data_IF_135647977797
#
_entry.id   IF_135647977797
#
_cell.length_a   1.000
_cell.length_b   1.000
_cell.length_c   1.000
_cell.angle_alpha   90.00
_cell.angle_beta   90.00
_cell.angle_gamma   90.00
#
_symmetry.space_group_name_H-M   'P 1'
#
loop_
_entity.id
_entity.type
_entity.pdbx_description
1 polymer ?
#
# COMPACT_ATOMS: atom_id res chain seq x y z
N UNK A 1 32.87 42.89 67.38
CA UNK A 1 34.38 43.70 68.17
C UNK A 1 33.52 44.40 69.19
N UNK A 2 33.27 44.61 70.29
CA UNK A 2 32.84 45.52 71.15
C UNK A 2 34.12 46.52 71.74
N UNK A 3 34.06 47.79 71.46
CA UNK A 3 34.89 48.72 71.98
C UNK A 3 34.38 49.73 73.22
N UNK A 4 34.92 49.71 74.26
CA UNK A 4 33.86 50.48 75.49
C UNK A 4 33.83 51.77 76.11
N UNK A 5 32.66 52.25 76.07
CA UNK A 5 32.93 53.32 77.27
C UNK A 5 33.53 54.77 76.61
N UNK A 6 32.49 55.82 75.82
CA UNK A 6 32.46 57.19 75.97
C UNK A 6 31.21 57.40 76.36
N UNK A 7 30.85 57.83 77.43
CA UNK A 7 29.90 58.50 78.33
C UNK A 7 29.45 59.66 77.03
N UNK A 8 28.05 60.07 76.70
CA UNK A 8 27.82 61.05 75.59
C UNK A 8 27.91 62.19 76.28
N UNK A 9 28.56 63.38 75.78
CA UNK A 9 28.30 64.83 76.39
C UNK A 9 26.88 65.25 76.43
N UNK A 10 27.06 65.97 77.27
CA UNK A 10 25.69 66.76 77.94
C UNK A 10 24.90 67.17 77.23
N UNK A 11 23.17 67.31 76.66
CA UNK A 11 22.90 68.34 75.62
C UNK A 11 23.11 69.22 75.74
N UNK A 12 24.07 69.92 76.84
CA UNK A 12 23.98 71.78 76.56
C UNK A 12 25.52 71.54 76.17
N UNK A 13 26.17 70.73 76.19
CA UNK A 13 27.67 70.97 75.87
C UNK A 13 27.68 70.57 74.82
N UNK A 14 26.86 69.39 73.88
CA UNK A 14 26.57 69.16 72.63
C UNK A 14 26.48 70.89 71.82
N UNK A 15 25.02 71.27 72.34
CA UNK A 15 24.34 72.41 71.53
C UNK A 15 25.31 73.42 71.70
N UNK A 16 26.40 73.59 72.39
CA UNK A 16 27.33 74.51 72.52
C UNK A 16 28.08 74.67 71.31
N UNK A 17 28.81 73.46 70.91
CA UNK A 17 29.38 72.49 70.16
C UNK A 17 29.09 73.16 68.44
N UNK A 18 27.94 72.44 68.76
CA UNK A 18 27.10 73.02 67.23
C UNK A 18 26.92 74.54 67.05
N UNK A 19 26.34 75.59 68.53
CA UNK A 19 26.54 76.42 67.62
C UNK A 19 27.94 77.32 67.36
N UNK A 20 28.58 76.99 67.70
CA UNK A 20 30.22 77.93 67.74
C UNK A 20 30.75 76.76 66.11
N UNK A 21 29.91 75.63 65.41
CA UNK A 21 30.86 75.02 64.51
C UNK A 21 29.21 76.14 63.30
N UNK A 22 28.42 76.23 63.97
CA UNK A 22 27.11 76.98 63.12
C UNK A 22 27.60 77.71 62.40
N UNK A 23 28.63 78.50 63.09
CA UNK A 23 28.79 80.10 62.89
C UNK A 23 30.08 80.20 62.06
N UNK A 24 31.32 79.05 61.75
CA UNK A 24 32.61 78.61 61.13
C UNK A 24 31.51 78.57 60.07
N UNK A 25 30.68 77.47 59.68
CA UNK A 25 30.14 77.19 58.45
C UNK A 25 29.39 78.46 57.59
N UNK A 26 28.54 79.35 58.55
CA UNK A 26 28.44 80.31 57.97
C UNK A 26 28.83 81.05 57.10
N UNK A 27 30.31 81.66 57.11
CA UNK A 27 30.92 82.37 56.68
C UNK A 27 31.77 81.83 55.76
N UNK A 28 32.27 80.90 55.71
CA UNK A 28 33.11 79.75 54.85
C UNK A 28 32.23 78.78 53.15
N UNK A 29 30.91 79.64 53.15
CA UNK A 29 30.09 78.43 52.28
C UNK A 29 30.46 79.13 50.88
N UNK A 30 31.15 80.08 50.63
CA UNK A 30 32.26 80.92 49.22
C UNK A 30 33.61 80.98 48.92
N UNK A 31 33.70 79.99 49.09
CA UNK A 31 35.46 79.26 48.26
C UNK A 31 35.78 77.97 47.67
N UNK A 32 35.41 77.37 46.95
CA UNK A 32 35.78 76.40 46.11
C UNK A 32 36.80 76.25 46.37
N UNK A 33 37.76 75.82 46.56
CA UNK A 33 39.04 74.87 46.41
C UNK A 33 39.96 73.76 47.67
N UNK A 34 40.51 72.74 47.06
CA UNK A 34 41.39 71.71 47.76
C UNK A 34 42.13 72.55 48.63
N UNK A 35 42.12 72.89 49.99
CA UNK A 35 42.55 72.90 50.96
C UNK A 35 42.57 71.41 51.86
N UNK A 36 43.82 71.26 52.45
CA UNK A 36 43.94 69.69 53.07
C UNK A 36 43.56 69.94 54.62
N UNK A 37 42.54 69.48 54.97
CA UNK A 37 42.54 69.66 56.33
C UNK A 37 43.24 69.85 57.28
N UNK A 38 43.30 71.14 57.89
CA UNK A 38 44.73 71.39 59.03
C UNK A 38 43.92 71.26 59.95
N UNK A 39 44.20 70.05 60.77
CA UNK A 39 43.65 70.07 61.96
C UNK A 39 44.00 70.50 63.32
N UNK A 40 44.83 71.09 63.42
CA UNK A 40 45.66 71.98 64.29
C UNK A 40 45.13 73.55 64.24
N UNK A 41 45.03 73.83 62.91
CA UNK A 41 44.11 75.32 62.72
C UNK A 41 42.81 75.38 63.03
N UNK A 42 42.27 74.43 62.74
CA UNK A 42 40.67 74.76 63.37
C UNK A 42 40.20 74.42 64.88
N UNK A 43 41.20 73.71 65.56
CA UNK A 43 40.81 73.80 66.80
C UNK A 43 41.48 75.01 67.69
N UNK A 44 42.58 75.54 66.91
CA UNK A 44 42.92 77.05 67.36
C UNK A 44 41.71 77.99 67.28
N UNK A 45 41.14 78.07 66.25
CA UNK A 45 39.83 78.81 65.74
C UNK A 45 39.26 78.80 66.55
N UNK A 46 38.85 77.38 66.97
CA UNK A 46 37.56 77.33 68.22
C UNK A 46 37.83 77.75 69.45
N UNK A 47 39.31 77.70 69.70
CA UNK A 47 39.77 77.74 71.36
C UNK A 47 39.75 79.75 71.20
N UNK A 48 40.18 80.31 70.49
CA UNK A 48 39.92 81.64 70.22
C UNK A 48 38.49 82.18 70.30
N UNK A 49 37.52 81.85 69.59
CA UNK A 49 36.36 82.32 69.55
C UNK A 49 35.35 81.73 70.88
N UNK A 50 36.39 80.72 71.61
CA UNK A 50 35.71 80.65 72.86
C UNK A 50 36.40 81.56 74.48
N UNK A 51 37.65 81.76 73.75
CA UNK A 51 38.02 82.83 74.80
C UNK A 51 37.81 84.07 74.44
N UNK A 52 37.07 84.47 73.82
CA UNK A 52 36.72 86.17 73.32
C UNK A 52 35.05 86.09 73.90
N UNK A 53 34.36 84.67 74.13
CA UNK A 53 32.94 84.72 74.84
C UNK A 53 32.82 84.57 76.11
N UNK A 54 34.00 84.49 77.03
CA UNK A 54 34.38 84.08 78.20
C UNK A 54 34.22 83.17 79.13
N UNK A 55 34.18 81.62 78.15
CA UNK A 55 34.13 80.27 78.79
C UNK A 55 35.18 79.60 78.16
N UNK A 56 36.26 79.35 79.06
CA UNK A 56 37.75 79.05 78.99
C UNK A 56 37.39 77.61 78.53
N UNK A 57 37.64 76.23 77.30
CA UNK A 57 36.94 75.39 77.02
C UNK A 57 37.83 74.59 76.57
N UNK A 58 38.96 73.61 77.47
CA UNK A 58 39.81 72.84 77.30
C UNK A 58 39.99 71.91 75.81
N UNK A 59 41.33 72.00 75.37
CA UNK A 59 41.69 71.42 73.94
C UNK A 59 41.10 69.82 73.74
N UNK A 60 41.46 69.22 74.47
CA UNK A 60 41.01 67.99 74.69
C UNK A 60 39.81 67.38 74.34
N UNK A 61 38.59 68.40 74.63
CA UNK A 61 37.14 68.38 74.30
C UNK A 61 36.91 68.73 72.65
N UNK A 62 38.20 69.46 72.31
CA UNK A 62 37.66 69.78 71.05
C UNK A 62 38.33 69.19 69.90
N UNK A 63 39.52 68.20 70.40
CA UNK A 63 39.90 66.94 69.76
C UNK A 63 38.78 65.65 69.62
N UNK A 64 38.27 65.67 70.45
CA UNK A 64 37.33 64.23 70.51
C UNK A 64 35.70 64.53 69.74
N UNK A 65 35.53 65.83 69.88
CA UNK A 65 33.93 66.27 68.84
C UNK A 65 34.61 65.85 67.73
N UNK A 66 35.89 66.86 67.17
CA UNK A 66 36.17 66.76 65.79
C UNK A 66 36.33 65.27 65.14
N UNK A 67 37.32 64.26 65.69
CA UNK A 67 37.18 62.81 65.36
C UNK A 67 35.98 62.70 65.03
N UNK A 68 34.98 62.29 66.31
CA UNK A 68 34.08 61.91 66.37
C UNK A 68 33.23 62.00 64.82
N UNK A 69 32.85 63.39 64.60
CA UNK A 69 32.47 64.05 63.63
C UNK A 69 33.28 63.38 62.02
N UNK A 70 34.18 63.06 61.78
CA UNK A 70 35.37 62.37 60.76
C UNK A 70 35.06 61.22 60.46
N UNK A 71 34.68 60.87 61.79
CA UNK A 71 34.90 58.86 61.36
C UNK A 71 33.21 58.64 60.57
N UNK A 72 32.15 59.48 61.02
CA UNK A 72 30.93 59.56 60.22
C UNK A 72 30.87 59.32 58.79
N UNK A 73 31.73 60.30 58.18
CA UNK A 73 31.70 60.96 56.66
C UNK A 73 32.41 59.85 55.30
N UNK A 74 33.06 58.70 56.11
CA UNK A 74 32.72 57.66 55.45
C UNK A 74 32.42 56.00 55.11
N UNK A 75 31.45 56.16 56.10
CA UNK A 75 30.53 54.69 55.98
C UNK A 75 29.20 54.75 54.76
N UNK A 76 29.19 54.29 53.90
CA UNK A 76 28.24 54.49 53.22
C UNK A 76 26.97 53.25 53.99
N UNK A 77 25.69 53.23 54.19
CA UNK A 77 25.55 52.24 54.14
C UNK A 77 24.24 51.49 52.99
N UNK A 78 24.60 50.38 52.20
CA UNK A 78 24.05 49.46 51.62
C UNK A 78 22.72 50.11 51.61
N UNK A 79 21.90 50.43 50.19
CA UNK A 79 20.64 50.83 50.02
C UNK A 79 19.54 49.99 50.72
N UNK A 80 18.58 50.39 51.47
CA UNK A 80 17.86 49.09 51.64
C UNK A 80 17.20 48.08 51.12
N UNK A 81 16.70 46.59 50.71
CA UNK A 81 15.77 46.23 49.60
C UNK A 81 14.62 46.61 49.36
N UNK A 82 14.38 47.19 48.47
CA UNK A 82 12.94 47.67 47.70
C UNK A 82 13.03 47.52 46.47
N UNK A 83 11.78 47.91 46.24
CA UNK A 83 11.46 47.62 44.18
C UNK A 83 12.48 48.85 43.57
N UNK A 84 12.99 49.86 43.88
CA UNK A 84 13.61 50.85 43.45
C UNK A 84 14.80 50.23 43.28
N UNK A 85 15.98 49.09 44.20
CA UNK A 85 16.96 48.70 44.14
C UNK A 85 17.31 47.56 43.44
N UNK A 86 15.92 46.82 43.26
CA UNK A 86 16.09 45.65 42.25
C UNK A 86 16.03 45.73 41.01
N UNK A 87 15.31 47.05 40.81
CA UNK A 87 14.77 47.81 39.31
C UNK A 87 16.78 48.61 38.91
N UNK A 88 16.99 49.09 39.56
CA UNK A 88 18.83 49.05 39.68
C UNK A 88 19.29 47.97 39.50
N UNK A 89 19.50 47.04 40.08
CA UNK A 89 20.30 45.70 39.79
C UNK A 89 20.11 45.48 38.34
N UNK A 90 18.93 45.05 38.15
CA UNK A 90 18.39 45.18 36.80
C UNK A 90 19.18 45.41 35.54
N UNK A 91 18.28 46.92 35.71
CA UNK A 91 19.19 47.75 34.88
C UNK A 91 20.72 48.00 35.08
N UNK A 92 21.73 47.70 36.10
CA UNK A 92 23.46 47.39 36.32
C UNK A 92 23.59 45.75 35.51
N UNK A 93 22.78 45.21 35.53
CA UNK A 93 23.04 43.54 35.05
C UNK A 93 22.54 43.23 33.86
N UNK A 94 21.72 44.81 33.67
CA UNK A 94 20.87 44.25 32.12
C UNK A 94 21.67 43.61 31.12
N UNK A 95 22.76 43.88 30.56
CA UNK A 95 23.77 43.34 29.61
C UNK A 95 23.86 42.29 30.04
N UNK A 96 23.86 41.77 30.84
CA UNK A 96 24.28 40.03 31.38
C UNK A 96 22.82 39.04 31.26
N UNK A 97 21.84 40.00 31.86
CA UNK A 97 20.55 39.47 31.39
C UNK A 97 20.11 39.32 30.21
N UNK A 98 20.14 40.14 29.45
CA UNK A 98 19.47 40.32 28.43
C UNK A 98 20.62 39.48 27.37
N UNK A 99 21.73 38.94 27.91
CA UNK A 99 22.47 38.23 26.56
C UNK A 99 22.48 36.77 27.16
N UNK A 100 22.49 36.13 28.57
CA UNK A 100 22.57 35.21 28.80
C UNK A 100 20.63 34.73 29.15
N UNK A 101 19.95 35.51 29.06
CA UNK A 101 18.49 34.90 29.63
C UNK A 101 17.65 35.18 28.36
N UNK A 102 17.68 36.34 28.19
CA UNK A 102 16.71 37.38 27.41
C UNK A 102 16.81 36.45 26.04
N UNK A 103 18.18 36.45 25.21
CA UNK A 103 18.57 36.49 23.54
C UNK A 103 17.52 34.59 23.67
N UNK A 104 18.25 33.61 25.24
CA UNK A 104 17.99 32.27 24.33
C UNK A 104 16.32 32.18 24.98
N UNK A 105 15.96 32.82 25.43
CA UNK A 105 14.48 32.45 25.81
C UNK A 105 13.66 33.31 24.69
N UNK A 106 13.87 34.30 24.13
CA UNK A 106 13.12 34.80 22.89
C UNK A 106 13.76 34.15 21.97
N UNK A 107 14.89 33.61 21.60
CA UNK A 107 15.18 32.52 20.50
C UNK A 107 14.24 30.86 20.25
N UNK A 108 14.00 30.37 22.25
CA UNK A 108 13.38 29.23 22.11
C UNK A 108 11.75 29.84 21.95
N UNK A 109 11.45 30.90 22.46
CA UNK A 109 9.97 31.15 22.26
C UNK A 109 9.74 31.39 20.47
N UNK A 110 10.60 31.79 19.83
CA UNK A 110 10.24 31.86 18.45
C UNK A 110 10.94 30.76 17.83
N UNK A 111 11.36 29.84 18.11
CA UNK A 111 11.30 27.98 17.52
C UNK A 111 10.41 27.34 17.97
N UNK A 112 9.73 28.16 18.61
CA UNK A 112 8.37 27.28 19.41
C UNK A 112 7.21 27.94 18.84
N UNK A 113 6.75 28.73 18.65
CA UNK A 113 5.84 29.77 17.80
C UNK A 113 6.25 29.28 16.37
N UNK A 114 7.43 29.38 15.46
CA UNK A 114 7.78 28.63 14.37
C UNK A 114 7.65 26.97 13.98
N UNK A 115 7.76 26.25 14.92
CA UNK A 115 7.40 25.08 15.48
C UNK A 115 5.80 24.84 15.35
N UNK A 116 4.93 25.63 15.54
CA UNK A 116 3.34 25.83 16.25
C UNK A 116 2.74 26.16 14.46
N UNK A 117 3.50 27.35 13.87
CA UNK A 117 3.19 27.74 12.69
C UNK A 117 3.43 26.67 11.47
N UNK A 118 4.91 25.72 11.68
CA UNK A 118 5.31 24.67 10.89
C UNK A 118 3.62 23.96 10.96
N UNK A 119 3.98 23.63 12.00
CA UNK A 119 2.63 22.38 12.25
C UNK A 119 0.95 22.59 11.14
N UNK A 120 1.10 24.01 11.44
CA UNK A 120 -0.07 24.21 10.88
C UNK A 120 -0.21 24.60 9.56
N UNK A 121 0.71 24.95 8.76
CA UNK A 121 1.04 25.05 7.49
C UNK A 121 1.22 23.41 7.61
N UNK A 122 1.79 22.22 7.41
CA UNK A 122 2.07 21.80 7.36
C UNK A 122 0.59 20.48 7.28
N UNK A 123 -0.64 21.04 8.02
CA UNK A 123 -1.65 20.46 8.45
C UNK A 123 -2.40 20.87 7.34
N UNK A 124 -2.65 22.31 6.76
CA UNK A 124 -3.01 23.10 5.74
C UNK A 124 -2.78 22.26 3.92
N UNK A 125 -1.79 22.08 4.40
CA UNK A 125 -0.92 21.29 3.07
C UNK A 125 -1.33 19.58 3.31
N UNK A 126 -1.78 19.25 3.50
CA UNK A 126 -1.62 17.87 4.28
C UNK A 126 -3.49 17.99 3.38
N UNK A 127 -4.71 18.66 4.49
CA UNK A 127 -5.66 18.91 3.67
C UNK A 127 -5.90 19.33 2.17
N UNK A 128 -5.03 19.97 1.64
CA UNK A 128 -4.82 20.32 0.35
C UNK A 128 -4.76 19.55 -0.69
N UNK A 129 -3.55 18.30 0.25
CA UNK A 129 -3.60 17.27 -0.67
C UNK A 129 -4.62 16.19 -0.60
N UNK A 130 -5.50 15.92 0.28
CA UNK A 130 -6.99 15.13 0.53
C UNK A 130 -7.76 16.14 -0.33
N UNK A 131 -7.74 17.07 -0.39
CA UNK A 131 -8.89 17.79 -1.61
C UNK A 131 -8.62 17.49 -3.01
N UNK A 132 -7.22 17.65 -3.61
CA UNK A 132 -6.95 16.89 -4.70
C UNK A 132 -6.79 15.41 -5.20
N UNK A 133 -6.67 14.99 -3.80
CA UNK A 133 -6.93 13.42 -3.81
C UNK A 133 -8.44 13.49 -4.53
N UNK A 134 -9.34 13.89 -3.51
CA UNK A 134 -11.01 13.80 -3.63
C UNK A 134 -11.13 13.71 -5.14
N UNK A 135 -10.80 15.39 -5.84
CA UNK A 135 -10.95 15.61 -6.80
C UNK A 135 -10.69 14.56 -8.04
N UNK A 136 -9.39 14.08 -8.08
CA UNK A 136 -9.05 13.16 -8.67
C UNK A 136 -9.36 11.85 -8.93
N UNK A 137 -10.29 11.55 -7.54
CA UNK A 137 -11.15 10.11 -7.41
C UNK A 137 -12.50 10.57 -8.00
N UNK A 138 -13.18 11.37 -8.03
CA UNK A 138 -14.50 11.92 -8.69
C UNK A 138 -14.29 12.03 -9.81
N UNK A 139 -13.30 12.58 -10.20
CA UNK A 139 -12.60 12.48 -11.86
C UNK A 139 -13.07 11.22 -12.33
N UNK A 140 -12.41 9.81 -11.51
CA UNK A 140 -11.85 8.56 -11.95
C UNK A 140 -13.21 8.21 -12.05
N UNK A 141 -14.18 8.38 -11.03
CA UNK A 141 -15.50 7.86 -11.07
C UNK A 141 -16.64 8.62 -12.27
N UNK A 142 -16.66 9.75 -12.77
CA UNK A 142 -17.05 9.90 -13.72
C UNK A 142 -16.30 9.55 -15.07
N UNK A 143 -15.49 9.57 -14.95
CA UNK A 143 -14.55 8.21 -16.16
C UNK A 143 -15.24 7.11 -16.35
N UNK A 144 -15.19 6.14 -15.13
CA UNK A 144 -16.14 5.30 -15.05
C UNK A 144 -17.11 4.93 -15.56
N UNK A 145 -18.17 5.81 -14.68
CA UNK A 145 -19.43 6.30 -15.18
C UNK A 145 -19.85 6.29 -16.73
N UNK A 146 -18.87 6.77 -17.32
CA UNK A 146 -18.77 6.92 -18.75
C UNK A 146 -18.65 6.02 -19.57
N UNK A 147 -17.66 4.95 -19.02
CA UNK A 147 -17.33 3.62 -19.93
C UNK A 147 -18.63 3.05 -19.71
N UNK A 148 -19.41 2.75 -18.47
CA UNK A 148 -20.48 2.05 -18.21
C UNK A 148 -21.70 2.55 -19.55
N UNK A 149 -21.82 3.45 -19.09
CA UNK A 149 -23.02 3.95 -20.52
C UNK A 149 -22.26 3.75 -21.80
N UNK A 150 -21.18 3.88 -22.11
CA UNK A 150 -21.03 3.57 -23.44
C UNK A 150 -21.11 2.02 -23.79
N UNK A 151 -20.70 1.14 -22.73
CA UNK A 151 -21.40 -0.34 -22.75
C UNK A 151 -22.31 -0.54 -22.44
N UNK A 152 -23.54 -0.18 -21.96
CA UNK A 152 -24.98 -0.07 -21.93
C UNK A 152 -25.25 0.34 -23.65
N UNK A 153 -25.05 1.25 -23.90
CA UNK A 153 -25.52 2.17 -25.32
C UNK A 153 -25.04 0.79 -26.54
N UNK A 154 -23.81 0.53 -26.25
CA UNK A 154 -23.08 -1.07 -27.11
C UNK A 154 -24.53 -2.10 -27.03
N UNK A 155 -24.92 -2.49 -25.89
CA UNK A 155 -26.03 -3.06 -25.56
C UNK A 155 -26.51 -2.83 -26.44
N UNK A 156 -27.49 -1.83 -26.09
CA UNK A 156 -28.76 -1.12 -26.82
C UNK A 156 -28.80 -1.45 -27.92
N UNK A 157 -27.69 -0.89 -28.76
CA UNK A 157 -27.70 -0.55 -30.23
C UNK A 157 -27.32 -2.42 -30.83
N UNK A 158 -27.10 -3.57 -29.73
CA UNK A 158 -26.80 -4.36 -30.31
C UNK A 158 -28.60 -5.02 -30.61
N UNK A 159 -28.96 -5.39 -31.42
CA UNK A 159 -30.49 -5.55 -31.53
C UNK A 159 -30.49 -7.18 -30.97
N UNK A 160 -31.68 -6.64 -29.71
CA UNK A 160 -31.72 -8.66 -29.37
C UNK A 160 -32.25 -9.28 -30.17
N UNK A 161 -31.61 -10.89 -30.19
CA UNK A 161 -31.66 -12.10 -30.86
C UNK A 161 -33.32 -12.01 -31.00
N UNK A 162 -33.73 -12.20 -32.27
CA UNK A 162 -35.21 -12.38 -31.97
C UNK A 162 -35.48 -14.07 -31.76
N UNK A 163 -34.82 -14.78 -31.82
CA UNK A 163 -34.60 -16.47 -31.12
C UNK A 163 -34.16 -16.22 -29.45
N UNK A 164 -34.14 -14.69 -28.87
CA UNK A 164 -33.99 -15.69 -27.35
C UNK A 164 -35.41 -15.84 -26.68
N UNK A 165 -34.98 -16.93 -25.70
CA UNK A 165 -35.82 -17.30 -25.22
C UNK A 165 -36.83 -16.26 -24.39
N UNK A 166 -37.84 -16.15 -24.28
CA UNK A 166 -38.77 -15.03 -23.64
C UNK A 166 -38.25 -14.66 -22.58
N UNK A 167 -37.97 -15.59 -21.32
CA UNK A 167 -37.28 -15.68 -19.71
C UNK A 167 -36.12 -15.05 -19.74
N UNK A 168 -34.76 -15.40 -21.28
CA UNK A 168 -34.01 -14.23 -21.05
C UNK A 168 -33.96 -12.90 -21.66
N UNK A 169 -35.05 -12.87 -22.50
CA UNK A 169 -35.07 -11.49 -23.24
C UNK A 169 -36.00 -10.41 -21.85
N UNK A 170 -36.74 -11.04 -21.12
CA UNK A 170 -37.52 -10.54 -20.36
C UNK A 170 -36.40 -10.01 -19.11
N UNK A 171 -35.49 -10.74 -18.62
CA UNK A 171 -34.28 -10.50 -18.05
C UNK A 171 -33.47 -9.90 -18.41
N UNK A 172 -32.65 -10.07 -19.91
CA UNK A 172 -31.95 -8.62 -20.82
C UNK A 172 -32.37 -7.02 -20.49
N UNK A 173 -33.54 -7.29 -21.07
CA UNK A 173 -34.94 -6.22 -21.02
C UNK A 173 -34.30 -5.48 -19.28
N UNK A 174 -34.82 -6.06 -18.13
CA UNK A 174 -34.70 -5.84 -17.12
C UNK A 174 -33.44 -5.07 -16.44
N UNK A 175 -32.09 -6.00 -16.92
CA UNK A 175 -30.90 -5.28 -16.56
C UNK A 175 -30.60 -4.57 -17.36
N UNK A 176 -31.33 -4.38 -18.23
CA UNK A 176 -30.70 -2.68 -19.18
C UNK A 176 -31.41 -1.83 -18.40
N UNK A 177 -32.36 -1.86 -18.28
CA UNK A 177 -33.82 -0.83 -17.77
C UNK A 177 -32.95 -0.90 -16.31
N UNK A 178 -32.82 -1.72 -14.53
CA UNK A 178 -32.08 -1.35 -13.95
C UNK A 178 -30.42 -0.67 -14.18
N UNK A 179 -30.17 -1.11 -15.13
CA UNK A 179 -28.39 -0.21 -15.22
C UNK A 179 -28.22 1.04 -15.79
N UNK A 180 -29.81 1.53 -16.44
CA UNK A 180 -29.62 2.13 -16.79
C UNK A 180 -30.22 3.27 -15.84
N UNK A 181 -31.12 3.06 -14.97
CA UNK A 181 -31.71 3.65 -13.74
C UNK A 181 -30.60 3.79 -12.75
N UNK A 182 -29.50 2.77 -12.78
CA UNK A 182 -28.55 3.46 -11.43
C UNK A 182 -27.42 4.20 -12.10
N UNK A 183 -27.06 4.28 -13.26
CA UNK A 183 -26.66 5.08 -13.79
C UNK A 183 -26.77 6.80 -13.92
N UNK A 184 -27.99 6.49 -14.33
CA UNK A 184 -28.50 7.90 -14.32
C UNK A 184 -28.71 8.57 -12.82
N UNK A 185 -29.10 7.80 -11.89
CA UNK A 185 -28.95 7.95 -10.28
C UNK A 185 -27.39 8.17 -10.10
N UNK A 186 -26.46 7.73 -10.46
CA UNK A 186 -24.98 8.19 -9.88
C UNK A 186 -24.54 9.41 -10.85
N UNK A 187 -24.83 9.60 -12.08
CA UNK A 187 -24.78 10.60 -12.90
C UNK A 187 -24.75 11.70 -12.00
N UNK A 188 -26.79 12.01 -11.41
CA UNK A 188 -26.79 13.12 -10.49
C UNK A 188 -25.74 13.56 -9.52
N UNK A 189 -25.17 11.98 -8.78
CA UNK A 189 -24.71 12.46 -7.86
C UNK A 189 -23.52 12.85 -8.53
N UNK A 190 -22.85 12.54 -9.19
CA UNK A 190 -21.60 12.91 -9.47
C UNK A 190 -21.16 14.40 -10.42
N UNK A 191 -22.82 14.46 -10.47
CA UNK A 191 -22.83 16.35 -11.09
C UNK A 191 -22.71 17.37 -9.96
N UNK A 192 -22.97 16.74 -9.28
CA UNK A 192 -23.28 18.09 -8.08
C UNK A 192 -22.19 17.53 -7.10
N UNK A 193 -21.21 16.33 -7.29
CA UNK A 193 -20.07 16.06 -6.44
C UNK A 193 -19.08 17.02 -7.46
N UNK A 194 -18.93 17.01 -8.82
CA UNK A 194 -18.08 17.82 -9.72
C UNK A 194 -18.36 19.03 -9.55
N UNK A 195 -19.29 19.79 -9.14
CA UNK A 195 -19.70 21.52 -8.91
C UNK A 195 -18.66 21.69 -7.34
N UNK A 196 -19.15 20.66 -6.48
CA UNK A 196 -18.95 21.23 -5.00
C UNK A 196 -17.04 21.23 -4.81
N UNK A 197 -17.00 19.77 -5.79
CA UNK A 197 -15.78 19.55 -5.42
C UNK A 197 -14.21 20.32 -6.01
N UNK A 198 -14.91 21.51 -7.07
CA UNK A 198 -14.21 22.68 -7.61
C UNK A 198 -14.63 24.08 -6.55
N UNK A 199 -15.24 23.83 -5.49
CA UNK A 199 -15.63 25.03 -4.38
C UNK A 199 -14.40 24.82 -3.00
N UNK A 200 -14.19 25.83 -2.57
CA UNK A 200 -13.50 25.64 -1.09
C UNK A 200 -14.04 24.52 -0.39
N UNK A 201 -13.68 23.48 -0.15
CA UNK A 201 -14.04 22.69 1.05
C UNK A 201 -12.86 22.92 2.22
N UNK A 202 -13.91 22.32 3.46
CA UNK A 202 -13.73 21.96 5.01
C UNK A 202 -13.84 20.99 4.97
N UNK A 203 -13.31 20.32 6.20
CA UNK A 203 -13.09 18.92 6.77
C UNK A 203 -14.45 18.21 6.74
N UNK A 204 -15.40 18.85 6.93
CA UNK A 204 -17.27 18.17 7.26
C UNK A 204 -17.71 18.10 6.15
N UNK A 205 -17.84 19.43 5.24
CA UNK A 205 -18.11 18.85 3.69
C UNK A 205 -17.05 17.78 3.09
N UNK A 206 -15.78 17.64 3.24
CA UNK A 206 -15.15 17.07 2.35
C UNK A 206 -15.64 14.95 3.45
N UNK A 207 -15.69 15.25 4.03
CA UNK A 207 -16.39 13.78 4.61
C UNK A 207 -17.79 13.74 3.76
N UNK A 208 -18.87 14.34 3.98
CA UNK A 208 -19.99 14.54 3.20
C UNK A 208 -20.01 14.19 1.83
N UNK A 209 -19.32 14.50 1.03
CA UNK A 209 -18.97 14.68 -0.28
C UNK A 209 -18.42 13.43 -0.52
N UNK A 210 -17.64 12.50 0.39
CA UNK A 210 -16.81 11.16 0.49
C UNK A 210 -17.95 10.25 0.17
N UNK A 211 -19.05 10.65 1.32
CA UNK A 211 -19.95 9.70 1.27
C UNK A 211 -21.00 9.47 0.21
N UNK A 212 -21.16 10.87 -0.48
CA UNK A 212 -21.62 10.80 -1.42
C UNK A 212 -21.03 10.23 -2.80
N UNK A 213 -19.70 10.54 -2.85
CA UNK A 213 -19.06 9.90 -4.00
C UNK A 213 -18.93 8.31 -3.65
N UNK A 214 -19.24 7.59 -2.26
CA UNK A 214 -19.25 6.14 -2.11
C UNK A 214 -20.23 5.56 -2.86
N UNK A 215 -21.72 6.47 -2.21
CA UNK A 215 -22.89 5.98 -3.09
C UNK A 215 -22.57 5.82 -4.45
N UNK A 216 -22.12 7.09 -5.40
CA UNK A 216 -21.98 7.25 -6.61
C UNK A 216 -21.45 5.75 -7.58
N UNK A 217 -20.23 5.39 -6.60
CA UNK A 217 -19.75 4.30 -6.63
C UNK A 217 -20.32 2.78 -6.88
N UNK A 218 -20.66 2.72 -5.78
CA UNK A 218 -21.86 1.62 -5.93
C UNK A 218 -22.93 1.59 -6.65
N UNK A 219 -23.56 2.81 -6.76
CA UNK A 219 -24.40 2.80 -8.01
C UNK A 219 -23.93 2.20 -9.31
N UNK A 220 -22.53 2.79 -9.54
CA UNK A 220 -21.84 2.11 -10.90
C UNK A 220 -21.54 0.62 -11.09
N UNK A 221 -21.19 -0.09 -9.76
CA UNK A 221 -20.49 -0.60 -9.48
C UNK A 221 -22.07 -1.66 -10.29
N UNK A 222 -22.83 -1.69 -9.26
CA UNK A 222 -24.13 -1.89 -9.86
C UNK A 222 -24.67 -2.55 -11.03
N UNK A 223 -24.52 -0.74 -11.97
CA UNK A 223 -24.80 -1.04 -12.97
C UNK A 223 -23.98 -2.24 -13.86
N UNK A 224 -23.04 -1.95 -13.64
CA UNK A 224 -22.13 -2.78 -14.39
C UNK A 224 -21.80 -4.34 -14.10
N UNK A 225 -22.54 -4.65 -13.02
CA UNK A 225 -23.17 -5.81 -13.06
C UNK A 225 -24.10 -6.25 -13.78
N UNK A 226 -25.34 -5.42 -13.99
CA UNK A 226 -26.38 -5.35 -14.45
C UNK A 226 -26.02 -5.60 -16.10
N UNK A 227 -25.19 -4.90 -16.58
CA UNK A 227 -24.88 -4.81 -18.00
C UNK A 227 -23.89 -6.31 -18.15
N UNK A 228 -23.44 -6.52 -17.19
CA UNK A 228 -22.36 -7.74 -17.40
C UNK A 228 -23.24 -9.33 -17.45
N UNK A 229 -24.24 -8.65 -17.01
CA UNK A 229 -25.03 -10.38 -16.98
C UNK A 229 -26.22 -10.09 -18.21
N UNK A 230 -26.35 -9.30 -18.43
CA UNK A 230 -27.35 -9.14 -19.87
C UNK A 230 -26.45 -9.42 -20.87
N UNK A 231 -25.27 -8.95 -20.70
CA UNK A 231 -23.96 -9.35 -21.99
C UNK A 231 -23.91 -10.49 -22.16
N UNK A 232 -23.87 -11.56 -20.60
CA UNK A 232 -23.10 -13.15 -20.57
C UNK A 232 -24.67 -13.62 -21.23
N UNK A 233 -25.79 -13.47 -20.92
CA UNK A 233 -27.24 -13.96 -21.30
C UNK A 233 -27.10 -14.11 -22.91
N UNK A 234 -26.66 -12.50 -23.76
CA UNK A 234 -26.74 -12.58 -24.85
C UNK A 234 -25.79 -13.97 -25.70
N UNK A 235 -24.32 -13.48 -25.02
CA UNK A 235 -23.47 -14.34 -25.37
C UNK A 235 -23.27 -15.77 -24.94
N UNK A 236 -24.29 -16.07 -24.37
CA UNK A 236 -24.51 -17.58 -23.67
C UNK A 236 -26.02 -18.10 -25.12
N UNK A 237 -26.50 -17.02 -25.63
CA UNK A 237 -27.41 -17.48 -26.77
C UNK A 237 -26.28 -17.47 -27.89
N UNK A 238 -26.00 -16.50 -28.10
CA UNK A 238 -25.16 -16.43 -29.51
C UNK A 238 -24.47 -18.23 -29.35
N UNK A 239 -23.49 -18.71 -28.43
CA UNK A 239 -22.68 -19.54 -28.62
C UNK A 239 -23.94 -20.89 -28.41
N UNK A 240 -24.92 -20.66 -28.14
CA UNK A 240 -25.69 -22.07 -28.36
C UNK A 240 -25.96 -21.77 -30.03
N UNK A 241 -26.45 -21.11 -30.27
CA UNK A 241 -26.70 -20.81 -31.95
C UNK A 241 -25.85 -21.22 -32.82
N UNK A 242 -24.88 -21.04 -32.33
CA UNK A 242 -23.43 -21.83 -33.02
C UNK A 242 -23.11 -23.46 -33.16
N UNK A 243 -23.21 -23.66 -32.21
CA UNK A 243 -22.54 -24.97 -31.77
C UNK A 243 -23.82 -26.29 -31.97
N UNK A 244 -25.33 -25.72 -31.64
CA UNK A 244 -25.66 -26.52 -32.26
C UNK A 244 -25.58 -27.50 -33.49
N UNK A 245 -25.86 -26.50 -34.54
CA UNK A 245 -25.22 -26.86 -36.04
C UNK A 245 -24.11 -27.37 -36.24
N UNK A 246 -22.76 -27.19 -35.60
CA UNK A 246 -21.87 -27.76 -35.27
C UNK A 246 -21.87 -28.98 -34.86
N UNK A 247 -22.65 -29.32 -33.77
CA UNK A 247 -23.21 -30.39 -33.28
C UNK A 247 -23.27 -31.43 -34.34
N UNK A 248 -24.25 -31.04 -35.27
CA UNK A 248 -25.06 -31.99 -36.05
C UNK A 248 -23.77 -32.28 -37.36
N UNK A 249 -23.34 -31.34 -38.02
CA UNK A 249 -22.23 -31.55 -38.78
C UNK A 249 -20.77 -32.36 -38.00
N UNK A 250 -20.63 -32.09 -36.63
CA UNK A 250 -20.00 -33.14 -36.19
C UNK A 250 -19.82 -34.39 -35.87
N UNK A 251 -21.18 -34.72 -35.74
CA UNK A 251 -21.94 -35.63 -35.48
C UNK A 251 -22.18 -36.66 -36.91
N UNK A 252 -22.54 -36.16 -38.15
CA UNK A 252 -22.34 -36.63 -39.59
C UNK A 252 -21.12 -36.60 -39.68
N UNK A 253 -20.46 -36.11 -40.06
CA UNK A 253 -18.99 -35.99 -39.99
C UNK A 253 -18.29 -37.84 -39.28
N UNK A 254 -18.55 -37.48 -38.04
CA UNK A 254 -18.08 -38.67 -37.45
C UNK A 254 -18.37 -39.84 -38.04
N UNK A 255 -19.74 -39.83 -38.23
CA UNK A 255 -20.79 -40.95 -38.28
C UNK A 255 -20.35 -41.82 -39.73
N UNK A 256 -20.04 -41.06 -40.66
CA UNK A 256 -19.84 -40.66 -42.14
C UNK A 256 -17.92 -41.11 -42.29
N UNK A 257 -16.99 -41.33 -41.26
CA UNK A 257 -15.99 -41.87 -41.25
C UNK A 257 -15.72 -42.74 -40.45
N UNK A 258 -16.26 -43.31 -39.81
CA UNK A 258 -16.37 -44.55 -38.63
C UNK A 258 -16.67 -45.92 -39.50
N UNK A 259 -15.78 -47.08 -38.95
CA UNK A 259 -16.33 -48.34 -39.28
C UNK A 259 -16.16 -49.05 -38.24
N UNK A 260 -15.70 -48.76 -37.06
CA UNK A 260 -15.79 -49.53 -35.98
C UNK A 260 -17.37 -49.42 -35.30
N UNK A 261 -18.10 -49.98 -34.87
CA UNK A 261 -18.83 -49.98 -33.54
C UNK A 261 -18.60 -48.86 -32.27
N UNK A 262 -17.52 -48.82 -32.08
CA UNK A 262 -16.99 -48.00 -30.86
C UNK A 262 -16.97 -46.61 -31.18
N UNK A 263 -16.43 -46.60 -32.35
CA UNK A 263 -16.65 -44.78 -32.71
C UNK A 263 -18.28 -44.36 -32.73
N UNK A 264 -19.22 -45.33 -33.48
CA UNK A 264 -20.30 -45.02 -33.49
C UNK A 264 -21.06 -44.88 -32.10
N UNK A 265 -20.89 -46.08 -31.09
CA UNK A 265 -21.24 -45.73 -29.66
C UNK A 265 -21.02 -44.30 -28.73
N UNK A 266 -19.54 -44.23 -28.84
CA UNK A 266 -18.85 -43.26 -28.77
C UNK A 266 -19.89 -41.51 -28.98
N UNK A 267 -20.00 -41.57 -30.58
CA UNK A 267 -20.41 -40.45 -31.10
C UNK A 267 -22.04 -40.55 -30.68
N UNK A 268 -22.84 -41.48 -30.66
CA UNK A 268 -23.95 -41.86 -30.07
C UNK A 268 -24.19 -41.15 -28.56
N UNK A 269 -23.46 -41.38 -27.81
CA UNK A 269 -23.06 -41.20 -26.07
C UNK A 269 -23.03 -39.39 -26.25
N UNK A 270 -22.17 -38.70 -27.50
CA UNK A 270 -21.99 -37.80 -27.63
C UNK A 270 -22.91 -36.97 -27.57
N UNK A 271 -23.90 -37.36 -28.80
CA UNK A 271 -25.53 -37.08 -29.26
C UNK A 271 -26.49 -36.73 -28.16
N UNK A 272 -26.33 -37.87 -27.27
CA UNK A 272 -27.27 -37.79 -26.37
C UNK A 272 -26.85 -36.66 -25.21
N UNK A 273 -25.52 -36.42 -24.64
CA UNK A 273 -24.88 -35.37 -24.17
C UNK A 273 -25.10 -33.86 -24.16
N UNK A 274 -24.66 -33.82 -26.12
CA UNK A 274 -25.33 -32.81 -26.22
C UNK A 274 -27.07 -32.11 -26.48
N UNK A 275 -27.83 -33.06 -26.73
CA UNK A 275 -29.15 -32.65 -26.30
C UNK A 275 -29.71 -32.50 -25.09
N UNK A 276 -29.06 -33.10 -24.30
CA UNK A 276 -29.25 -32.50 -22.56
C UNK A 276 -28.76 -30.96 -22.52
N UNK A 277 -27.58 -30.71 -23.04
CA UNK A 277 -27.25 -30.16 -22.84
C UNK A 277 -27.75 -28.82 -23.40
N UNK A 278 -28.23 -28.84 -24.52
CA UNK A 278 -29.21 -27.71 -25.05
C UNK A 278 -30.63 -27.83 -25.06
N UNK A 279 -30.95 -28.90 -24.00
CA UNK A 279 -32.41 -28.51 -23.40
C UNK A 279 -32.10 -27.92 -22.47
N UNK A 280 -31.01 -27.91 -21.71
CA UNK A 280 -30.58 -27.46 -20.57
C UNK A 280 -29.98 -26.18 -20.77
N UNK A 281 -29.68 -25.37 -21.93
CA UNK A 281 -28.87 -23.90 -22.39
C UNK A 281 -27.64 -24.22 -21.87
N UNK A 282 -26.80 -25.02 -21.81
CA UNK A 282 -25.66 -25.37 -21.38
C UNK A 282 -24.57 -24.98 -22.43
N UNK A 283 -23.89 -23.83 -22.67
CA UNK A 283 -23.58 -23.41 -23.71
C UNK A 283 -21.80 -23.74 -23.40
N UNK A 284 -21.55 -23.85 -22.20
CA UNK A 284 -20.22 -24.42 -22.26
C UNK A 284 -19.83 -25.73 -22.05
N UNK A 285 -20.86 -26.54 -21.70
CA UNK A 285 -20.76 -28.17 -21.49
C UNK A 285 -21.16 -28.53 -22.96
N UNK A 286 -21.94 -27.40 -23.77
CA UNK A 286 -21.94 -27.95 -25.24
C UNK A 286 -20.75 -27.69 -26.38
N UNK A 287 -19.96 -26.48 -25.96
CA UNK A 287 -18.95 -26.26 -26.12
C UNK A 287 -17.41 -26.85 -25.85
N UNK A 288 -17.72 -27.44 -24.65
CA UNK A 288 -16.89 -29.24 -24.35
C UNK A 288 -17.11 -29.89 -25.17
N UNK A 289 -18.46 -30.36 -25.46
CA UNK A 289 -18.85 -31.71 -26.53
C UNK A 289 -18.24 -31.32 -27.58
N UNK A 290 -18.92 -29.89 -28.32
CA UNK A 290 -17.72 -29.88 -29.61
C UNK A 290 -16.60 -29.99 -30.02
N UNK A 291 -15.97 -29.81 -28.48
CA UNK A 291 -14.86 -30.18 -28.86
C UNK A 291 -14.11 -31.40 -28.80
N UNK A 292 -14.51 -32.22 -28.22
CA UNK A 292 -14.42 -33.91 -27.89
C UNK A 292 -14.60 -34.68 -29.43
N UNK A 293 -16.18 -33.79 -30.09
CA UNK A 293 -16.26 -34.55 -31.13
C UNK A 293 -15.08 -34.10 -32.22
N UNK A 294 -14.63 -33.28 -32.27
CA UNK A 294 -13.81 -32.45 -33.19
C UNK A 294 -12.36 -33.86 -32.94
N UNK A 295 -12.10 -33.86 -31.26
CA UNK A 295 -10.83 -35.13 -31.15
C UNK A 295 -11.10 -36.46 -31.48
N UNK A 296 -12.61 -36.50 -31.70
CA UNK A 296 -12.72 -37.96 -32.08
C UNK A 296 -12.69 -38.01 -33.71
N UNK A 297 -13.27 -37.14 -34.19
CA UNK A 297 -13.09 -37.02 -35.83
C UNK A 297 -11.95 -36.84 -36.18
N UNK A 298 -11.15 -35.76 -35.71
CA UNK A 298 -9.22 -36.14 -36.23
C UNK A 298 -8.50 -37.41 -35.78
N UNK A 299 -9.06 -38.19 -34.51
CA UNK A 299 -8.48 -39.41 -34.40
C UNK A 299 -8.76 -40.44 -35.01
N UNK A 300 -10.43 -40.44 -36.10
CA UNK A 300 -10.81 -41.47 -37.30
C UNK A 300 -9.88 -40.46 -38.50
N UNK A 301 -10.14 -39.50 -38.28
CA UNK A 301 -9.23 -39.00 -39.74
C UNK A 301 -7.80 -39.61 -39.97
N UNK A 302 -7.30 -39.59 -39.07
CA UNK A 302 -5.66 -40.28 -38.42
C UNK A 302 -5.43 -40.95 -39.48
N UNK A 303 -4.41 -41.63 -40.07
CA UNK A 303 -4.06 -43.22 -40.19
C UNK A 303 -1.99 -42.66 -39.29
N UNK A 304 -2.05 -44.15 -38.83
CA UNK A 304 -0.42 -44.16 -38.08
C UNK A 304 0.22 -45.90 -38.06
N UNK A 305 1.75 -45.83 -38.73
CA UNK A 305 2.14 -46.95 -38.16
C UNK A 305 2.78 -46.61 -37.26
N UNK A 306 2.51 -47.96 -36.47
CA UNK A 306 3.21 -48.28 -35.08
C UNK A 306 4.08 -49.15 -35.26
N UNK A 307 5.76 -48.76 -34.91
CA UNK A 307 6.79 -49.53 -35.12
C UNK A 307 7.87 -49.94 -33.70
N UNK A 308 8.34 -50.74 -34.09
CA UNK A 308 9.40 -51.29 -32.77
C UNK A 308 10.68 -50.43 -33.35
N UNK A 309 10.98 -49.73 -32.06
CA UNK A 309 12.38 -49.30 -31.73
C UNK A 309 13.35 -49.73 -31.04
N UNK A 310 12.95 -50.74 -30.29
CA UNK A 310 13.48 -51.36 -29.02
C UNK A 310 12.97 -52.00 -28.56
N UNK A 311 13.29 -52.88 -27.35
CA UNK A 311 13.01 -53.51 -26.11
C UNK A 311 13.36 -53.25 -24.59
N UNK A 312 12.44 -53.45 -23.36
CA UNK A 312 12.98 -53.35 -22.21
C UNK A 312 12.06 -54.34 -21.51
N UNK A 313 12.88 -54.85 -20.52
CA UNK A 313 11.64 -55.82 -19.66
C UNK A 313 12.12 -55.59 -18.11
N UNK A 314 10.82 -55.65 -17.96
CA UNK A 314 10.49 -55.21 -16.03
C UNK A 314 10.26 -56.17 -15.13
N UNK A 315 10.33 -56.33 -14.31
CA UNK A 315 10.52 -57.44 -13.13
C UNK A 315 8.48 -56.91 -12.88
N UNK A 316 7.95 -58.23 -12.64
CA UNK A 316 6.34 -58.04 -12.02
C UNK A 316 6.19 -57.16 -10.62
N UNK A 317 5.49 -56.47 -10.73
CA UNK A 317 5.04 -55.70 -9.74
C UNK A 317 4.39 -56.49 -8.43
N UNK A 318 3.74 -58.00 -9.18
CA UNK A 318 3.08 -58.59 -8.28
C UNK A 318 3.90 -59.80 -7.65
N UNK A 319 4.70 -60.15 -8.77
CA UNK A 319 5.58 -61.59 -8.40
C UNK A 319 7.15 -61.29 -9.05
N UNK A 320 8.10 -61.13 -7.64
CA UNK A 320 9.24 -60.45 -8.91
C UNK A 320 9.77 -61.70 -9.33
N UNK A 321 9.12 -62.76 -9.44
CA UNK A 321 10.25 -64.05 -10.02
C UNK A 321 9.62 -64.00 -11.71
N UNK A 322 8.46 -63.19 -12.24
CA UNK A 322 8.15 -62.82 -13.22
C UNK A 322 8.74 -61.67 -13.80
N UNK A 323 9.24 -62.25 -15.57
CA UNK A 323 9.70 -61.05 -16.18
C UNK A 323 8.97 -60.63 -17.00
N UNK A 324 8.51 -58.99 -17.26
CA UNK A 324 7.29 -58.91 -18.31
C UNK A 324 8.41 -57.90 -19.34
N UNK A 325 8.58 -58.84 -20.79
CA UNK A 325 9.28 -58.03 -21.64
C UNK A 325 8.17 -56.99 -22.69
N UNK A 326 8.91 -56.08 -23.25
CA UNK A 326 8.18 -54.82 -23.79
C UNK A 326 9.15 -54.80 -24.88
N UNK A 327 8.16 -54.57 -26.34
CA UNK A 327 8.73 -53.90 -27.21
C UNK A 327 8.05 -52.56 -27.34
N UNK A 328 9.19 -51.49 -26.94
CA UNK A 328 9.08 -50.29 -27.12
C UNK A 328 8.60 -49.75 -28.89
N UNK A 329 7.78 -49.33 -28.86
CA UNK A 329 6.80 -48.74 -29.66
C UNK A 329 6.79 -47.56 -30.25
N UNK A 330 6.84 -46.77 -31.30
CA UNK A 330 6.36 -45.35 -31.56
C UNK A 330 5.14 -45.62 -32.60
N UNK A 331 4.61 -44.18 -32.65
CA UNK A 331 3.42 -43.92 -33.46
C UNK A 331 3.99 -43.31 -34.47
N UNK A 332 3.62 -43.13 -36.14
CA UNK A 332 4.35 -43.03 -36.84
C UNK A 332 3.19 -42.15 -37.65
N UNK A 333 2.95 -40.81 -37.71
CA UNK A 333 1.57 -40.50 -38.85
C UNK A 333 2.05 -41.00 -40.54
N UNK A 334 1.39 -40.27 -40.93
CA UNK A 334 1.86 -40.14 -42.90
C UNK A 334 2.68 -39.64 -43.19
N UNK A 335 3.21 -38.35 -42.38
CA UNK A 335 4.49 -37.81 -42.65
C UNK A 335 5.67 -38.30 -42.16
N UNK A 336 5.48 -39.44 -41.50
CA UNK A 336 6.77 -40.13 -40.74
C UNK A 336 7.11 -39.47 -39.42
N UNK A 337 6.16 -38.47 -39.16
CA UNK A 337 6.60 -37.64 -37.50
C UNK A 337 5.91 -38.71 -36.57
N UNK A 338 6.28 -38.35 -35.28
CA UNK A 338 5.66 -39.04 -34.02
C UNK A 338 4.21 -38.63 -33.90
N UNK A 339 3.24 -39.11 -33.56
CA UNK A 339 1.80 -39.28 -33.57
C UNK A 339 1.53 -39.20 -31.67
N UNK A 340 0.78 -38.48 -31.08
CA UNK A 340 0.90 -39.16 -29.88
C UNK A 340 -0.55 -39.87 -29.61
N UNK A 341 -0.78 -40.91 -28.88
CA UNK A 341 -1.73 -41.90 -28.85
C UNK A 341 -2.15 -41.68 -27.23
N UNK A 342 -3.42 -42.09 -26.75
CA UNK A 342 -3.98 -42.25 -25.33
C UNK A 342 -3.71 -43.58 -25.32
N UNK A 343 -2.31 -44.08 -24.22
CA UNK A 343 -2.22 -45.05 -23.83
C UNK A 343 -2.26 -45.39 -22.17
N UNK A 344 -2.89 -46.77 -22.05
CA UNK A 344 -2.92 -46.65 -20.63
C UNK A 344 -1.94 -47.43 -19.62
N UNK A 345 -0.94 -46.97 -19.25
CA UNK A 345 0.41 -47.65 -18.38
C UNK A 345 -0.82 -48.99 -17.13
N UNK A 346 -0.20 -50.17 -17.42
CA UNK A 346 -0.84 -50.97 -16.47
C UNK A 346 -0.26 -51.09 -15.25
N UNK A 347 0.87 -50.74 -14.87
CA UNK A 347 1.58 -50.10 -13.23
C UNK A 347 1.20 -48.94 -12.64
N UNK A 348 0.24 -48.51 -13.71
CA UNK A 348 -0.10 -47.00 -12.85
C UNK A 348 -1.59 -46.93 -13.04
N UNK A 349 -1.92 -47.45 -13.94
CA UNK A 349 -3.44 -47.44 -14.19
C UNK A 349 -4.02 -45.88 -14.93
N UNK A 350 -2.81 -45.25 -15.27
CA UNK A 350 -2.71 -43.68 -15.84
C UNK A 350 -2.56 -43.85 -17.28
N UNK A 351 -3.85 -42.95 -18.06
CA UNK A 351 -3.78 -42.67 -19.29
C UNK A 351 -3.16 -41.15 -19.58
N UNK A 352 -2.11 -41.71 -20.62
CA UNK A 352 -1.77 -40.48 -20.78
C UNK A 352 -1.21 -40.37 -22.37
N UNK A 353 -1.52 -39.11 -23.34
CA UNK A 353 -1.06 -39.08 -24.73
C UNK A 353 0.27 -39.24 -24.81
N UNK A 354 1.31 -40.01 -25.28
CA UNK A 354 2.49 -40.67 -25.47
C UNK A 354 2.73 -41.09 -26.98
N UNK A 355 3.89 -40.56 -27.43
CA UNK A 355 4.26 -40.58 -29.08
C UNK A 355 4.81 -41.99 -28.85
N UNK A 356 5.74 -42.61 -28.04
CA UNK A 356 6.19 -43.73 -27.69
C UNK A 356 6.05 -44.14 -26.06
N UNK A 357 5.61 -45.72 -26.53
CA UNK A 357 5.58 -46.71 -25.24
C UNK A 357 5.64 -48.20 -25.66
N UNK A 358 5.81 -48.95 -24.26
CA UNK A 358 6.06 -49.98 -24.12
C UNK A 358 4.81 -51.15 -24.50
N UNK A 359 4.69 -52.12 -25.38
CA UNK A 359 3.84 -53.31 -25.49
C UNK A 359 4.88 -54.51 -25.11
N UNK A 360 3.55 -55.22 -24.52
CA UNK A 360 4.21 -56.20 -23.58
C UNK A 360 3.87 -57.27 -24.76
N UNK A 361 4.89 -58.66 -25.08
CA UNK A 361 4.91 -59.06 -25.21
C UNK A 361 5.64 -60.38 -25.03
N UNK A 362 5.17 -61.90 -25.59
CA UNK A 362 5.57 -62.54 -24.80
C UNK A 362 7.37 -63.05 -25.11
N UNK A 363 7.93 -63.70 -24.28
CA UNK A 363 8.89 -63.49 -24.18
C UNK A 363 9.70 -64.13 -25.49
N UNK A 364 9.45 -65.08 -26.32
CA UNK A 364 9.82 -65.62 -27.49
C UNK A 364 9.75 -64.67 -29.03
N UNK A 365 8.68 -63.68 -28.47
CA UNK A 365 8.34 -62.28 -29.57
C UNK A 365 9.48 -61.31 -29.21
N UNK A 366 9.73 -61.05 -27.95
CA UNK A 366 11.17 -60.24 -27.70
C UNK A 366 12.20 -60.73 -28.05
N UNK A 367 12.39 -61.83 -27.67
CA UNK A 367 14.18 -62.59 -27.97
C UNK A 367 14.03 -63.09 -29.84
N UNK A 368 13.08 -63.02 -30.27
CA UNK A 368 12.86 -63.02 -31.72
C UNK A 368 13.92 -61.70 -32.47
N UNK A 369 12.78 -60.59 -31.72
CA UNK A 369 13.32 -59.13 -32.31
C UNK A 369 14.88 -58.86 -31.75
N UNK A 370 14.64 -59.09 -31.04
CA UNK A 370 16.38 -58.83 -29.91
C UNK A 370 17.48 -59.59 -31.07
N UNK A 371 17.29 -61.04 -31.16
CA UNK A 371 18.60 -61.40 -32.42
C UNK A 371 18.11 -60.66 -33.91
N UNK A 372 17.38 -60.47 -34.26
CA UNK A 372 16.99 -59.48 -35.42
C UNK A 372 18.13 -58.49 -35.63
N UNK A 373 17.80 -57.71 -34.19
CA UNK A 373 18.62 -55.96 -34.03
C UNK A 373 19.82 -56.82 -34.05
N UNK A 374 20.06 -57.70 -33.92
CA UNK A 374 21.40 -58.20 -33.01
C UNK A 374 22.70 -58.55 -34.08
N UNK A 375 21.73 -59.22 -35.30
CA UNK A 375 22.59 -59.42 -36.36
C UNK A 375 23.09 -58.21 -37.29
N UNK A 376 22.54 -57.57 -37.31
CA UNK A 376 23.13 -56.53 -38.46
C UNK A 376 22.88 -54.75 -37.96
N UNK A 377 21.52 -54.91 -36.66
CA UNK A 377 21.79 -53.68 -35.79
C UNK A 377 20.10 -52.63 -35.98
N UNK A 378 19.44 -53.46 -37.08
CA UNK A 378 18.52 -52.67 -37.24
C UNK A 378 17.32 -53.96 -37.09
N UNK A 379 16.14 -53.55 -37.37
CA UNK A 379 15.49 -53.86 -36.96
C UNK A 379 14.13 -54.10 -38.73
N UNK A 380 14.13 -55.55 -39.02
CA UNK A 380 13.63 -55.58 -40.11
C UNK A 380 12.56 -55.76 -40.64
N UNK A 381 11.57 -56.29 -39.24
CA UNK A 381 10.17 -56.22 -39.29
C UNK A 381 9.79 -55.25 -37.99
N UNK A 382 9.58 -53.73 -38.54
CA UNK A 382 9.73 -52.48 -37.24
C UNK A 382 8.25 -52.79 -37.21
N UNK A 383 7.31 -53.53 -37.81
CA UNK A 383 5.87 -52.98 -38.10
C UNK A 383 5.02 -53.58 -36.65
N UNK A 384 4.89 -52.82 -36.30
CA UNK A 384 4.24 -53.61 -35.14
C UNK A 384 2.54 -53.70 -34.66
N UNK A 385 2.03 -52.75 -35.49
CA UNK A 385 0.54 -52.53 -35.62
C UNK A 385 0.23 -51.36 -36.95
N UNK A 386 -0.87 -51.44 -36.83
CA UNK A 386 -1.11 -50.02 -37.78
C UNK A 386 -2.67 -49.31 -37.73
N UNK A 387 -2.97 -48.18 -37.23
CA UNK A 387 -4.14 -47.46 -37.36
C UNK A 387 -4.65 -46.89 -38.44
N UNK A 388 -6.01 -47.65 -38.70
CA UNK A 388 -6.21 -46.96 -40.08
C UNK A 388 -7.27 -45.59 -40.13
N UNK A 389 -7.49 -45.37 -41.04
CA UNK A 389 -8.52 -44.25 -40.75
C UNK A 389 -9.75 -44.74 -41.07
N UNK A 390 -10.84 -44.17 -40.28
CA UNK A 390 -12.37 -44.73 -39.75
C UNK A 390 -12.31 -45.56 -38.85
N UNK A 391 -11.26 -46.13 -38.21
CA UNK A 391 -10.88 -46.84 -36.94
C UNK A 391 -10.32 -45.64 -35.68
N UNK A 392 -10.86 -45.75 -34.29
CA UNK A 392 -10.13 -45.17 -33.43
C UNK A 392 -9.23 -46.02 -32.89
N UNK A 393 -9.04 -47.76 -32.55
CA UNK A 393 -8.57 -48.56 -32.60
C UNK A 393 -7.37 -49.10 -33.57
N UNK A 394 -6.27 -49.20 -32.75
CA UNK A 394 -5.26 -49.74 -33.81
C UNK A 394 -4.80 -50.96 -34.08
N UNK A 395 -5.18 -51.65 -35.45
CA UNK A 395 -4.49 -53.22 -35.45
C UNK A 395 -3.32 -53.75 -34.71
N UNK A 396 -3.21 -54.48 -34.30
CA UNK A 396 -1.82 -55.20 -33.71
C UNK A 396 -1.76 -56.50 -34.21
N UNK A 397 -0.39 -56.53 -34.37
CA UNK A 397 0.10 -57.94 -34.85
C UNK A 397 0.41 -59.08 -33.92
N UNK A 398 0.31 -58.21 -32.46
CA UNK A 398 0.34 -58.95 -31.09
C UNK A 398 -0.93 -58.76 -30.38
N UNK A 399 -1.34 -59.82 -29.79
CA UNK A 399 -2.68 -59.13 -28.57
C UNK A 399 -1.90 -58.29 -27.63
N UNK A 400 -2.89 -57.24 -27.11
CA UNK A 400 -2.97 -56.77 -26.34
C UNK A 400 -2.56 -57.29 -24.86
N UNK A 401 -1.79 -57.33 -24.31
CA UNK A 401 -1.46 -58.02 -22.77
C UNK A 401 -0.71 -56.51 -21.84
N UNK A 402 -0.88 -55.55 -21.93
CA UNK A 402 -0.11 -54.32 -21.10
C UNK A 402 0.69 -53.55 -21.87
N UNK A 403 0.24 -52.36 -21.24
CA UNK A 403 1.30 -51.34 -21.65
C UNK A 403 2.39 -50.57 -20.39
N UNK A 404 3.24 -49.76 -20.94
CA UNK A 404 4.07 -49.19 -20.42
C UNK A 404 4.52 -48.07 -21.02
N UNK A 405 4.52 -46.58 -20.21
CA UNK A 405 4.71 -45.13 -21.07
C UNK A 405 5.68 -44.92 -20.20
N UNK A 406 6.34 -45.55 -19.22
CA UNK A 406 7.90 -45.28 -18.66
C UNK A 406 8.65 -46.54 -18.90
N UNK A 407 9.98 -46.58 -19.09
CA UNK A 407 10.76 -47.38 -19.24
C UNK A 407 12.28 -47.19 -18.91
#
# INVERSE_FOLDING_TARGET
MTQPGRTPLAPREMLRVMDAAQVIHERQAVLEEHEAFDREATIREIQLMYEELGDLVGTRTIERALDQYLSQRYAFPPAHPGLRRNLALLYIRRGWISRRVLVPATAVAALVWGGMEAVELARQRAFTGEVDGFRREVAGLVATSGTARDQLDALIATDLPPDLPSVDLEAVSADIGEAGRLLAAADEILGRLGVAAASDLDRAALENLRAEAQRASGQIDLARNEIAGADERMQRHARLLTYGPDVDRLHAAVVAAAIEDAALERAAALQATAERQLSARDAEGLGETVRVYEELHALLAAESRIVVTGGVWRVSNDDSRIRNYYLLVQALGSDGQPVPFPIRNEETGVTRPVSAWGERVPQETYDRVAADRQDNGIIDDEEFGFKRRGYITAERRYPDVGQITEW
#
